data_IF_835958039681
#
_entry.id   IF_835958039681
#
_cell.length_a   1.000
_cell.length_b   1.000
_cell.length_c   1.000
_cell.angle_alpha   90.00
_cell.angle_beta   90.00
_cell.angle_gamma   90.00
#
_symmetry.space_group_name_H-M   'P 1'
#
loop_
_entity.id
_entity.type
_entity.pdbx_description
1 polymer ?
#
# COMPACT_ATOMS: atom_id res chain seq x y z
N UNK A 1 -27.43 -0.93 16.10
CA UNK A 1 -26.67 -1.18 16.79
C UNK A 1 -25.29 -1.07 16.65
N UNK A 2 -24.01 -0.24 16.98
CA UNK A 2 -22.68 -0.02 16.15
C UNK A 2 -21.82 -1.07 16.80
N UNK A 3 -21.22 -1.96 15.79
CA UNK A 3 -20.07 -3.51 16.76
C UNK A 3 -19.36 -3.03 15.15
N UNK A 4 -17.82 -2.63 16.28
CA UNK A 4 -16.15 -2.61 15.65
C UNK A 4 -15.50 -3.84 16.05
N UNK A 5 -15.18 -4.31 14.82
CA UNK A 5 -14.03 -5.60 14.72
C UNK A 5 -12.95 -5.12 13.96
N UNK A 6 -11.84 -5.61 14.82
CA UNK A 6 -10.32 -5.00 14.80
C UNK A 6 -9.90 -6.25 14.80
N UNK A 7 -8.65 -6.93 13.94
CA UNK A 7 -7.96 -8.02 13.89
C UNK A 7 -6.67 -7.74 12.76
N UNK A 8 -5.56 -8.41 13.38
CA UNK A 8 -4.54 -8.76 12.04
C UNK A 8 -4.55 -9.71 11.07
N UNK A 9 -4.53 -8.68 9.64
CA UNK A 9 -4.44 -10.22 8.80
C UNK A 9 -3.24 -10.66 8.12
N UNK A 10 -2.80 -11.80 8.29
CA UNK A 10 -1.58 -12.06 8.01
C UNK A 10 -1.86 -12.70 6.83
N UNK A 11 -2.52 -13.04 6.40
CA UNK A 11 -3.11 -13.77 5.26
C UNK A 11 -2.62 -13.48 3.51
N UNK A 12 -3.85 -11.82 3.49
CA UNK A 12 -4.08 -11.57 2.04
C UNK A 12 -2.78 -10.50 2.28
N UNK A 13 -2.66 -10.68 0.56
CA UNK A 13 -1.63 -9.75 -0.14
C UNK A 13 -1.84 -8.44 -0.44
N UNK A 14 -3.12 -7.96 -1.24
CA UNK A 14 -3.51 -7.14 -1.65
C UNK A 14 -4.72 -6.80 -0.45
N UNK A 15 -5.01 -4.93 -0.40
CA UNK A 15 -6.48 -4.31 0.60
C UNK A 15 -7.57 -5.05 -0.80
N UNK A 16 -7.68 -5.32 -1.72
CA UNK A 16 -9.20 -6.15 -2.36
C UNK A 16 -9.31 -7.42 -1.95
N UNK A 17 -8.26 -8.32 -1.51
CA UNK A 17 -8.22 -9.68 -0.71
C UNK A 17 -9.09 -9.11 0.70
N UNK A 18 -8.97 -8.45 1.54
CA UNK A 18 -8.88 -7.45 2.70
C UNK A 18 -10.27 -7.63 2.49
N UNK A 19 -10.69 -6.77 1.95
CA UNK A 19 -11.89 -6.24 1.75
C UNK A 19 -13.09 -7.14 1.19
N UNK A 20 -12.97 -8.28 0.22
CA UNK A 20 -13.46 -9.10 -0.25
C UNK A 20 -14.03 -10.19 0.94
N UNK A 21 -13.04 -10.28 1.47
CA UNK A 21 -12.91 -11.24 2.68
C UNK A 21 -14.52 -10.52 3.78
N UNK A 22 -14.03 -9.58 4.09
CA UNK A 22 -14.43 -9.05 5.08
C UNK A 22 -16.19 -8.95 4.11
N UNK A 23 -16.29 -8.41 3.00
CA UNK A 23 -17.65 -7.96 2.59
C UNK A 23 -18.22 -9.53 2.23
N UNK A 24 -17.33 -10.87 2.03
CA UNK A 24 -17.99 -12.31 2.40
C UNK A 24 -18.02 -12.44 3.67
N UNK A 25 -18.26 -12.15 4.44
CA UNK A 25 -18.24 -12.68 5.93
C UNK A 25 -19.10 -11.70 6.55
N UNK A 26 -19.51 -10.52 6.27
CA UNK A 26 -19.97 -9.42 7.00
C UNK A 26 -21.20 -8.64 6.34
N UNK A 27 -21.48 -8.88 4.82
CA UNK A 27 -22.15 -8.48 3.96
C UNK A 27 -21.35 -6.89 3.25
N UNK A 28 -22.32 -6.83 2.40
CA UNK A 28 -21.53 -5.19 1.68
C UNK A 28 -21.90 -3.67 2.02
N UNK A 29 -22.28 -4.01 3.44
CA UNK A 29 -22.61 -2.91 4.17
C UNK A 29 -21.64 -2.37 5.00
N UNK A 30 -20.48 -2.76 4.57
CA UNK A 30 -19.69 -2.81 5.79
C UNK A 30 -18.50 -1.56 5.66
N UNK A 31 -17.77 -0.89 6.65
CA UNK A 31 -16.42 0.11 6.39
C UNK A 31 -15.29 -0.55 6.62
N UNK A 32 -14.90 -1.44 6.09
CA UNK A 32 -13.22 -1.55 6.43
C UNK A 32 -12.25 -0.78 6.26
N UNK A 33 -11.23 -0.61 7.49
CA UNK A 33 -10.33 0.27 7.61
C UNK A 33 -9.15 -0.09 7.96
N UNK A 34 -8.00 -0.72 6.64
CA UNK A 34 -6.99 -0.95 6.94
C UNK A 34 -5.27 -0.03 7.61
N UNK A 35 -5.41 -0.09 8.37
CA UNK A 35 -4.01 0.49 8.77
C UNK A 35 -2.65 -0.53 8.86
N UNK A 36 -1.34 0.08 8.80
CA UNK A 36 -0.31 -0.42 9.46
C UNK A 36 -0.47 -0.96 11.02
N UNK A 37 0.42 -1.94 11.33
CA UNK A 37 0.01 -2.14 13.20
C UNK A 37 0.60 -0.93 13.64
N UNK A 38 1.70 -0.09 13.26
CA UNK A 38 2.00 1.29 13.76
C UNK A 38 1.98 2.44 13.44
N UNK A 39 1.71 3.29 14.37
CA UNK A 39 1.83 4.44 13.73
C UNK A 39 2.97 5.74 12.78
N UNK A 40 4.44 4.62 13.67
CA UNK A 40 5.61 4.89 13.16
C UNK A 40 5.79 5.67 12.09
N UNK A 41 6.48 6.65 11.94
CA UNK A 41 6.52 7.16 10.06
C UNK A 41 7.07 6.14 9.16
N UNK A 42 7.99 5.50 9.41
CA UNK A 42 8.84 3.74 8.94
C UNK A 42 7.76 3.05 8.48
N UNK A 43 6.78 2.67 9.45
CA UNK A 43 6.07 1.50 9.00
C UNK A 43 4.43 1.92 8.40
N UNK A 44 4.08 3.42 8.16
CA UNK A 44 3.61 4.39 7.62
C UNK A 44 3.97 3.99 5.89
N UNK A 45 5.10 4.53 6.01
CA UNK A 45 6.01 4.67 4.45
C UNK A 45 5.93 3.34 4.34
N UNK A 46 6.53 1.98 4.78
CA UNK A 46 6.20 0.85 4.20
C UNK A 46 5.15 0.47 3.95
N UNK A 47 3.99 0.65 4.69
CA UNK A 47 2.02 0.23 4.61
C UNK A 47 2.20 0.98 2.93
N UNK A 48 2.10 2.12 3.20
CA UNK A 48 2.33 2.73 1.64
C UNK A 48 2.40 2.66 0.48
N UNK A 49 4.31 2.01 0.48
CA UNK A 49 5.03 1.13 -0.15
C UNK A 49 4.12 0.23 -0.82
N UNK A 50 3.57 -1.12 -0.08
CA UNK A 50 3.13 -2.00 -0.21
C UNK A 50 1.86 -1.85 -1.11
N UNK A 51 0.66 -0.55 -0.29
CA UNK A 51 -0.61 -0.32 -1.07
C UNK A 51 -0.45 0.19 -2.98
N UNK A 52 1.16 0.53 -3.17
CA UNK A 52 1.47 1.11 -4.40
C UNK A 52 1.98 -0.03 -5.34
N UNK A 53 2.53 -0.89 -4.59
CA UNK A 53 3.06 -1.73 -5.14
C UNK A 53 3.21 -3.32 -5.73
N UNK A 54 2.13 -3.97 -4.45
CA UNK A 54 2.35 -5.38 -4.34
C UNK A 54 1.29 -6.12 -5.42
N UNK A 55 -0.07 -5.37 -5.93
CA UNK A 55 -1.03 -5.96 -7.29
C UNK A 55 -0.09 -5.72 -8.12
N UNK A 56 0.45 -4.89 -8.39
CA UNK A 56 1.59 -4.90 -9.98
C UNK A 56 2.72 -6.24 -9.69
N UNK A 57 3.42 -6.00 -8.21
CA UNK A 57 4.05 -7.54 -8.53
C UNK A 57 3.99 -8.26 -8.34
N UNK A 58 3.21 -8.85 -7.80
CA UNK A 58 2.23 -10.09 -8.26
C UNK A 58 2.25 -10.35 -9.31
N UNK A 59 1.41 -9.44 -10.04
CA UNK A 59 0.93 -9.52 -11.36
C UNK A 59 2.22 -9.99 -12.75
N UNK A 60 3.12 -9.29 -12.36
CA UNK A 60 4.91 -9.42 -12.88
C UNK A 60 5.14 -10.72 -12.39
N UNK A 61 4.60 -11.60 -11.38
CA UNK A 61 6.08 -12.79 -11.01
C UNK A 61 5.01 -13.62 -11.66
N UNK A 62 3.56 -13.40 -11.63
CA UNK A 62 2.90 -15.10 -12.53
C UNK A 62 3.45 -14.30 -13.92
N UNK A 63 2.81 -13.49 -14.65
CA UNK A 63 2.74 -13.39 -16.46
C UNK A 63 4.31 -13.26 -16.96
N UNK A 64 5.45 -12.52 -16.23
CA UNK A 64 6.76 -12.60 -16.49
C UNK A 64 7.60 -13.10 -16.62
N UNK A 65 8.12 -14.88 -16.40
CA UNK A 65 8.73 -15.94 -15.64
C UNK A 65 10.23 -15.71 -16.23
N UNK A 66 9.89 -15.51 -17.56
CA UNK A 66 11.10 -14.65 -17.73
C UNK A 66 12.29 -13.35 -17.87
N UNK A 67 11.19 -12.25 -18.09
CA UNK A 67 11.89 -11.04 -18.01
C UNK A 67 11.64 -10.15 -16.29
N UNK A 68 10.80 -10.96 -15.54
CA UNK A 68 10.72 -10.14 -13.87
C UNK A 68 11.72 -9.73 -13.56
N UNK A 69 12.75 -9.73 -13.35
CA UNK A 69 14.11 -9.14 -12.88
C UNK A 69 14.54 -8.02 -13.73
N UNK A 70 14.02 -7.56 -14.82
CA UNK A 70 13.91 -6.42 -15.43
C UNK A 70 12.77 -5.37 -15.68
N UNK A 71 11.77 -6.26 -15.51
CA UNK A 71 9.93 -6.06 -14.86
C UNK A 71 9.95 -5.03 -13.71
N UNK A 72 10.73 -6.01 -12.59
CA UNK A 72 10.85 -5.40 -11.02
C UNK A 72 11.56 -4.18 -10.93
N UNK A 73 12.55 -4.15 -11.85
CA UNK A 73 13.86 -2.96 -11.67
C UNK A 73 12.88 -1.72 -12.03
N UNK A 74 12.08 -1.83 -13.55
CA UNK A 74 11.05 -0.80 -14.02
C UNK A 74 10.25 -0.17 -12.57
N UNK A 75 9.61 -1.43 -11.79
CA UNK A 75 8.64 -0.98 -11.29
C UNK A 75 9.37 -0.35 -10.13
N UNK A 76 10.42 -1.09 -9.47
CA UNK A 76 10.94 -0.11 -8.64
C UNK A 76 11.77 1.42 -9.22
N UNK A 77 11.99 1.55 -10.03
CA UNK A 77 12.51 2.91 -10.37
C UNK A 77 11.45 3.16 -10.83
N UNK A 78 9.81 3.23 -11.06
CA UNK A 78 8.89 3.98 -11.51
C UNK A 78 8.13 4.36 -10.11
N UNK A 79 8.33 3.73 -8.81
CA UNK A 79 7.99 4.05 -7.14
C UNK A 79 8.90 5.15 -6.97
N UNK A 80 10.26 4.42 -6.93
CA UNK A 80 11.42 5.59 -6.47
C UNK A 80 10.87 6.97 -6.93
N UNK A 81 10.77 7.35 -8.88
CA UNK A 81 10.31 8.21 -8.75
C UNK A 81 9.57 9.25 -8.11
N UNK A 82 8.16 8.42 -7.65
CA UNK A 82 7.19 9.08 -7.36
C UNK A 82 7.47 9.24 -5.82
N UNK A 83 8.23 8.49 -4.99
CA UNK A 83 8.28 8.78 -3.39
C UNK A 83 9.07 10.41 -3.49
N UNK A 84 10.23 10.37 -4.45
CA UNK A 84 11.30 11.44 -4.84
C UNK A 84 9.86 12.78 -4.73
N UNK A 85 9.45 12.84 -5.80
CA UNK A 85 8.54 13.77 -5.82
C UNK A 85 7.81 13.81 -4.03
N UNK A 86 7.11 13.10 -3.52
CA UNK A 86 6.25 13.18 -2.07
C UNK A 86 7.84 13.97 -1.69
N UNK A 87 8.78 13.57 -1.57
CA UNK A 87 9.84 13.83 -0.64
C UNK A 87 10.03 15.45 -1.08
N UNK A 88 10.52 15.94 -2.57
CA UNK A 88 10.60 17.15 -2.77
C UNK A 88 9.20 18.01 -2.58
N UNK A 89 8.34 17.77 -2.51
CA UNK A 89 6.76 18.67 -1.70
C UNK A 89 6.82 19.18 -0.31
N UNK A 90 7.73 17.72 0.52
CA UNK A 90 7.66 17.95 1.55
C UNK A 90 8.90 18.79 2.52
N UNK A 91 9.81 19.10 1.59
CA UNK A 91 10.90 20.10 1.39
C UNK A 91 10.25 21.34 0.86
N UNK A 92 9.38 21.92 -0.24
CA UNK A 92 9.08 22.59 -0.62
C UNK A 92 8.41 23.52 0.42
N UNK A 93 6.98 22.32 1.24
CA UNK A 93 6.20 23.00 2.09
C UNK A 93 7.05 23.19 3.48
N UNK A 94 8.41 22.78 3.88
CA UNK A 94 8.71 22.99 5.20
C UNK A 94 9.85 24.75 4.72
N UNK A 95 9.71 24.70 3.91
CA UNK A 95 10.55 25.52 2.98
C UNK A 95 9.59 27.12 3.24
N UNK A 96 8.02 27.08 2.61
CA UNK A 96 7.42 27.77 2.52
C UNK A 96 6.73 28.64 4.10
N UNK A 97 7.07 27.47 4.85
CA UNK A 97 6.28 28.14 6.12
C UNK A 97 7.69 28.74 7.62
N UNK A 98 8.56 28.77 7.08
CA UNK A 98 9.74 29.52 7.43
C UNK A 98 9.62 30.92 6.71
N UNK A 99 9.11 31.15 5.29
CA UNK A 99 9.44 32.58 4.87
C UNK A 99 8.14 32.89 5.10
#
# INVERSE_FOLDING_TARGET
>A
MKITITYHDTESFTVEEVVKQAEHNYGKSIKVDITPESNKPHDLIYFGLQQIITHQQLGLLFDDKFGYQASIQKLRNETLFKLEEILDQVIIDNESKVE
#
